data_IF_024073990636
#
_entry.id   IF_024073990636
#
_cell.length_a   1.000
_cell.length_b   1.000
_cell.length_c   1.000
_cell.angle_alpha   90.00
_cell.angle_beta   90.00
_cell.angle_gamma   90.00
#
_symmetry.space_group_name_H-M   'P 1'
#
loop_
_entity.id
_entity.type
_entity.pdbx_description
1 polymer ?
#
# COMPACT_ATOMS: atom_id res chain seq x y z
N UNK A 1 14.81 0.76 23.85
CA UNK A 1 13.54 0.44 22.90
C UNK A 1 12.85 1.98 22.92
N UNK A 2 12.38 2.42 24.32
CA UNK A 2 11.63 4.00 24.05
C UNK A 2 11.68 4.44 23.19
N UNK A 3 13.54 4.89 23.26
CA UNK A 3 13.57 6.20 22.16
C UNK A 3 13.47 5.88 20.79
N UNK A 4 13.24 5.01 20.35
CA UNK A 4 12.66 4.84 19.19
C UNK A 4 11.29 4.68 18.59
N UNK A 5 10.54 4.36 19.68
CA UNK A 5 8.86 4.57 19.68
C UNK A 5 8.72 6.20 19.70
N UNK A 6 9.18 6.76 20.74
CA UNK A 6 9.12 8.05 20.34
C UNK A 6 9.57 9.49 19.19
N UNK A 7 10.69 8.44 18.84
CA UNK A 7 10.94 9.12 17.64
C UNK A 7 10.08 8.78 16.52
N UNK A 8 9.52 7.95 16.27
CA UNK A 8 8.43 7.58 15.31
C UNK A 8 7.11 8.11 15.06
N UNK A 9 6.87 8.60 16.70
CA UNK A 9 5.91 9.14 17.09
C UNK A 9 5.76 10.68 16.80
N UNK A 10 6.98 10.77 17.03
CA UNK A 10 7.59 12.69 16.80
C UNK A 10 7.51 12.50 14.82
N UNK A 11 7.78 11.72 14.20
CA UNK A 11 8.14 11.79 13.04
C UNK A 11 6.99 11.67 12.53
N UNK A 12 5.67 10.53 12.99
CA UNK A 12 4.55 10.86 12.62
C UNK A 12 3.60 12.04 13.10
N UNK A 13 3.81 12.70 14.17
CA UNK A 13 3.39 13.80 14.00
C UNK A 13 3.31 15.19 13.83
N UNK A 14 5.02 15.19 13.11
CA UNK A 14 5.27 15.83 12.24
C UNK A 14 4.58 16.30 10.68
N UNK A 15 4.46 14.50 9.62
CA UNK A 15 3.67 14.23 8.49
C UNK A 15 2.12 14.51 9.21
N UNK A 16 2.19 14.54 10.08
CA UNK A 16 0.46 14.36 10.04
C UNK A 16 0.19 16.16 10.26
N UNK A 17 1.39 17.28 11.19
CA UNK A 17 0.68 18.50 11.09
C UNK A 17 0.91 19.12 9.06
N UNK A 18 2.14 19.12 9.14
CA UNK A 18 2.18 19.08 7.91
C UNK A 18 1.18 18.72 6.87
N UNK A 19 0.72 17.64 6.25
CA UNK A 19 -0.75 17.69 5.63
C UNK A 19 -1.85 18.41 6.24
N UNK A 20 -1.78 18.48 7.39
CA UNK A 20 -2.97 19.68 8.32
C UNK A 20 -2.86 20.36 7.72
N UNK A 21 -1.83 21.03 8.00
CA UNK A 21 -1.35 22.83 7.39
C UNK A 21 -1.29 23.04 5.56
N UNK A 22 -1.25 21.70 5.24
CA UNK A 22 -1.80 21.87 3.43
C UNK A 22 -3.22 21.21 3.46
N UNK A 23 -3.86 21.23 4.49
CA UNK A 23 -5.59 21.11 4.35
C UNK A 23 -5.91 19.45 3.67
N UNK A 24 -5.00 18.67 3.45
CA UNK A 24 -4.63 17.20 3.15
C UNK A 24 -5.47 15.79 4.17
N UNK A 25 -6.08 15.39 3.98
CA UNK A 25 -6.37 14.29 4.72
C UNK A 25 -5.49 13.33 4.35
N UNK A 26 -4.81 12.78 5.77
CA UNK A 26 -4.13 11.63 5.82
C UNK A 26 -4.41 10.34 6.11
N UNK A 27 -4.29 9.07 5.20
CA UNK A 27 -5.15 8.16 4.68
C UNK A 27 -3.37 6.86 5.32
N UNK A 28 -3.92 5.81 5.28
CA UNK A 28 -2.88 5.18 6.03
C UNK A 28 -2.21 4.42 4.61
N UNK A 29 -2.51 4.50 3.78
CA UNK A 29 -2.17 3.33 2.67
C UNK A 29 -2.79 4.34 1.54
N UNK A 30 -2.02 4.09 0.17
CA UNK A 30 -2.23 4.53 -1.02
C UNK A 30 -3.68 4.08 -1.61
N UNK A 31 -4.09 3.13 -1.42
CA UNK A 31 -4.82 2.50 -2.19
C UNK A 31 -6.55 2.41 -1.14
N UNK A 32 -6.48 2.96 0.24
CA UNK A 32 -8.12 2.96 0.86
C UNK A 32 -9.16 3.69 -0.39
N UNK A 33 -7.93 5.21 0.18
CA UNK A 33 -9.13 6.56 -0.76
C UNK A 33 -7.94 7.09 -1.91
N UNK A 34 -9.07 8.05 -2.93
CA UNK A 34 -7.98 8.62 -4.18
C UNK A 34 -8.05 9.60 -3.18
N UNK A 35 -7.92 10.52 -2.50
CA UNK A 35 -7.45 11.71 -2.43
C UNK A 35 -6.63 12.15 -1.48
N UNK A 36 -6.88 11.42 -0.29
CA UNK A 36 -5.35 11.87 0.84
C UNK A 36 -4.56 11.32 1.15
N UNK A 37 -3.29 11.98 1.56
CA UNK A 37 -2.31 11.62 1.29
C UNK A 37 -1.85 9.81 2.55
N UNK A 38 -0.61 9.25 1.19
CA UNK A 38 -0.68 7.99 2.20
C UNK A 38 0.29 8.43 2.97
N UNK A 39 0.53 7.66 4.36
CA UNK A 39 1.53 7.36 5.62
C UNK A 39 2.41 6.57 5.25
N UNK A 40 1.65 5.14 4.67
CA UNK A 40 2.64 3.97 4.12
C UNK A 40 3.40 4.60 2.59
N UNK A 41 4.74 4.33 2.70
CA UNK A 41 5.28 4.45 1.21
C UNK A 41 5.98 3.14 0.70
N UNK A 42 6.21 2.83 -0.32
CA UNK A 42 6.60 1.45 -0.94
C UNK A 42 8.66 1.43 -0.44
N UNK A 43 8.49 0.18 -0.28
CA UNK A 43 10.36 -0.13 -0.02
C UNK A 43 11.00 0.29 -1.31
N UNK A 44 10.48 0.41 -2.74
CA UNK A 44 10.87 1.03 -3.76
C UNK A 44 10.87 2.43 -4.36
N UNK A 45 9.79 2.91 -2.57
CA UNK A 45 10.38 4.65 -3.57
C UNK A 45 11.41 5.36 -2.79
N UNK A 46 11.83 5.85 -3.89
CA UNK A 46 13.05 6.84 -3.83
C UNK A 46 13.01 8.23 -3.73
N UNK A 47 11.82 8.69 -3.75
CA UNK A 47 11.81 9.72 -3.57
C UNK A 47 10.97 10.34 -2.29
N UNK A 48 11.68 11.15 -1.23
CA UNK A 48 10.15 11.33 -0.35
C UNK A 48 10.14 12.85 -0.35
N UNK A 49 8.83 12.81 0.33
CA UNK A 49 8.91 14.75 0.59
C UNK A 49 9.74 15.15 1.94
N UNK A 50 10.24 13.82 3.02
CA UNK A 50 10.70 14.41 3.91
C UNK A 50 11.71 13.38 4.67
N UNK A 51 12.36 13.53 5.76
CA UNK A 51 13.52 12.26 5.93
C UNK A 51 12.64 11.39 7.12
N UNK A 52 11.45 12.13 7.69
CA UNK A 52 10.08 11.70 8.64
C UNK A 52 9.44 10.82 7.77
N UNK A 53 8.99 10.27 6.09
CA UNK A 53 8.12 10.32 5.81
C UNK A 53 9.08 8.51 5.32
N UNK A 54 10.73 8.27 4.87
CA UNK A 54 11.35 7.31 5.40
C UNK A 54 11.19 6.08 5.93
N UNK A 55 10.92 6.39 7.03
CA UNK A 55 10.65 5.55 8.74
C UNK A 55 9.59 4.70 8.45
N UNK A 56 8.74 5.65 7.69
CA UNK A 56 7.10 4.80 7.24
C UNK A 56 7.07 4.31 6.02
N UNK A 57 7.95 3.09 6.14
CA UNK A 57 8.32 1.73 4.75
C UNK A 57 7.53 0.65 5.14
N UNK A 58 6.80 -0.15 4.23
CA UNK A 58 6.27 -1.19 4.56
C UNK A 58 6.78 -2.51 3.47
N UNK A 59 6.56 -3.56 3.67
CA UNK A 59 6.88 -4.22 2.03
C UNK A 59 5.27 -4.80 2.14
N UNK A 60 4.75 -4.61 1.17
CA UNK A 60 3.75 -4.98 0.89
C UNK A 60 3.82 -6.79 0.06
N UNK A 61 3.42 -7.68 1.32
CA UNK A 61 3.27 -9.39 0.75
C UNK A 61 3.05 -9.35 -0.85
N UNK A 62 3.82 -9.25 -1.83
CA UNK A 62 3.34 -9.93 -3.21
C UNK A 62 2.27 -10.85 -2.96
N UNK A 63 1.82 -11.60 -2.21
CA UNK A 63 0.51 -12.73 -2.25
C UNK A 63 -0.62 -11.96 -2.32
N UNK A 64 -1.32 -10.65 -2.41
CA UNK A 64 -2.00 -10.35 -2.62
C UNK A 64 -2.19 -9.22 -3.62
N UNK A 65 -1.45 -9.68 -4.85
CA UNK A 65 -1.11 -8.92 -6.34
C UNK A 65 -1.15 -10.17 -7.50
N UNK A 66 -1.63 -11.18 -6.96
CA UNK A 66 -2.45 -12.00 -8.05
C UNK A 66 -3.62 -11.51 -8.70
N UNK A 67 -3.33 -10.94 -9.98
CA UNK A 67 -4.16 -10.26 -10.83
C UNK A 67 -5.39 -11.25 -11.06
N UNK A 68 -6.65 -11.16 -11.08
CA UNK A 68 -7.79 -12.09 -11.45
C UNK A 68 -8.04 -12.77 -12.72
N UNK A 69 -7.70 -13.86 -12.62
CA UNK A 69 -7.35 -15.08 -13.45
C UNK A 69 -8.73 -15.54 -13.94
N UNK A 70 -9.02 -15.96 -14.96
CA UNK A 70 -9.93 -16.92 -15.62
C UNK A 70 -9.71 -18.01 -15.33
N UNK A 71 -10.37 -19.34 -14.94
CA UNK A 71 -9.76 -20.28 -14.44
C UNK A 71 -10.88 -20.89 -15.51
N UNK A 72 -10.45 -21.49 -16.73
CA UNK A 72 -11.24 -22.68 -17.80
C UNK A 72 -10.51 -23.99 -17.39
N UNK A 73 -12.12 -24.74 -17.03
CA UNK A 73 -12.11 -26.05 -16.62
C UNK A 73 -12.17 -26.26 -18.14
N UNK A 74 -10.78 -27.70 -18.38
CA UNK A 74 -10.78 -28.72 -19.63
C UNK A 74 -10.94 -29.99 -19.07
N UNK A 75 -11.43 -30.98 -19.49
CA UNK A 75 -11.55 -32.69 -19.76
C UNK A 75 -10.34 -32.96 -20.13
N UNK A 76 -9.91 -34.06 -19.77
CA UNK A 76 -8.83 -35.01 -20.38
C UNK A 76 -8.83 -35.04 -21.68
N UNK A 77 -9.51 -34.65 -22.52
CA UNK A 77 -9.53 -34.47 -23.97
C UNK A 77 -9.19 -33.03 -24.53
N UNK A 78 -9.24 -32.18 -23.60
CA UNK A 78 -8.46 -30.66 -23.98
C UNK A 78 -9.44 -29.73 -24.03
N UNK A 79 -10.74 -30.18 -23.86
CA UNK A 79 -12.34 -29.47 -24.47
C UNK A 79 -12.93 -28.82 -22.98
N UNK A 80 -13.02 -27.62 -23.30
CA UNK A 80 -13.53 -27.10 -22.54
C UNK A 80 -14.95 -26.87 -21.84
N UNK A 81 -15.15 -27.38 -20.79
CA UNK A 81 -16.80 -28.15 -20.30
C UNK A 81 -18.12 -26.86 -20.55
N UNK A 82 -17.88 -25.45 -20.19
CA UNK A 82 -18.49 -24.66 -21.02
C UNK A 82 -19.48 -24.81 -22.23
N UNK A 83 -18.43 -25.21 -23.23
CA UNK A 83 -19.24 -25.99 -24.56
C UNK A 83 -20.09 -26.97 -24.73
N UNK A 84 -20.33 -27.90 -23.44
CA UNK A 84 -21.25 -28.49 -23.51
C UNK A 84 -22.40 -28.53 -23.19
N UNK A 85 -23.17 -27.05 -23.40
CA UNK A 85 -24.68 -26.83 -22.69
C UNK A 85 -25.41 -25.53 -23.65
#
# INVERSE_FOLDING_TARGET
>A
MQNRVVDLLDSWRKIFEDYRVAGVGMQYQKYELKQPKPLLREMLDEVFESEHHRKFRANRSLRDVEPEVNLFLKDLSGMQVEDRT
#
